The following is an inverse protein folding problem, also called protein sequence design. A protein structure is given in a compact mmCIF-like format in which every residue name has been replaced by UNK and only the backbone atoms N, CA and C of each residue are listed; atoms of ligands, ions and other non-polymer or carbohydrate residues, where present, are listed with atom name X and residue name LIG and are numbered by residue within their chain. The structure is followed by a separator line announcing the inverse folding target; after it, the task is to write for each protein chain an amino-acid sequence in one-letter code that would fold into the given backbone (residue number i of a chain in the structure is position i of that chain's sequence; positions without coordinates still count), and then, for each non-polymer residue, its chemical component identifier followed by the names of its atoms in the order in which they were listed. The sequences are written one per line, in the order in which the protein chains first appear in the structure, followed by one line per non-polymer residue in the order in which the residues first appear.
data_IF_022394019606
#
_entry.id   IF_022394019606
#
_cell.length_a   1.000
_cell.length_b   1.000
_cell.length_c   1.000
_cell.angle_alpha   90.00
_cell.angle_beta   90.00
_cell.angle_gamma   90.00
#
_symmetry.space_group_name_H-M   'P 1'
#
loop_
_entity.id
_entity.type
_entity.pdbx_description
1 polymer ?
#
# COMPACT_ATOMS: atom_id res chain seq x y z
N UNK A 1 11.28 2.99 10.07
CA UNK A 1 11.83 4.50 10.80
C UNK A 1 11.46 4.83 12.58
N UNK A 2 11.54 4.30 13.66
CA UNK A 2 10.66 4.06 14.61
C UNK A 2 11.06 5.67 15.47
N UNK A 3 11.35 6.03 15.12
CA UNK A 3 11.97 7.26 15.96
C UNK A 3 10.24 8.59 15.29
N UNK A 4 10.09 8.47 14.18
CA UNK A 4 8.92 9.39 13.46
C UNK A 4 7.44 8.60 14.19
N UNK A 5 7.64 7.21 14.63
CA UNK A 5 6.25 7.07 15.11
C UNK A 5 6.31 7.06 16.49
N UNK A 6 7.35 7.41 17.24
CA UNK A 6 7.96 7.51 18.50
C UNK A 6 7.27 8.87 19.23
N UNK A 7 8.03 9.93 17.80
CA UNK A 7 7.74 11.31 17.81
C UNK A 7 5.99 11.32 17.55
N UNK A 8 5.59 10.80 17.38
CA UNK A 8 3.56 11.15 16.78
C UNK A 8 2.74 10.67 17.56
N UNK A 9 3.50 9.24 18.61
CA UNK A 9 2.77 8.66 19.72
C UNK A 9 3.09 9.57 20.87
N UNK A 10 4.19 10.52 20.95
CA UNK A 10 4.16 11.39 22.26
C UNK A 10 3.66 12.70 21.78
N UNK A 11 3.52 13.04 20.28
CA UNK A 11 2.60 14.74 19.89
C UNK A 11 1.46 14.38 20.66
N UNK A 12 0.90 13.46 20.14
CA UNK A 12 -0.42 13.35 20.45
C UNK A 12 -1.00 12.49 21.38
N UNK A 13 -0.21 11.68 21.99
CA UNK A 13 -0.55 10.67 23.31
C UNK A 13 -1.37 9.69 22.90
N UNK A 14 -0.93 9.10 21.54
CA UNK A 14 -2.19 7.66 20.87
C UNK A 14 -1.16 7.16 20.81
N UNK A 15 -1.13 6.01 21.10
CA UNK A 15 -0.53 4.30 20.75
C UNK A 15 -0.93 3.81 18.85
N UNK A 16 0.14 4.02 18.07
CA UNK A 16 0.04 3.96 16.69
C UNK A 16 -0.11 2.48 16.39
N UNK A 17 -1.56 2.59 15.59
CA UNK A 17 -1.80 0.87 15.13
C UNK A 17 -0.65 -0.10 14.00
N UNK A 18 -0.35 -0.93 14.01
CA UNK A 18 0.03 -1.37 12.83
C UNK A 18 -0.59 -1.03 11.22
N UNK A 19 0.43 -1.04 10.45
CA UNK A 19 0.57 -0.06 9.76
C UNK A 19 -0.47 -1.24 8.66
N UNK A 20 -1.90 -1.00 8.27
CA UNK A 20 -2.26 -1.92 7.23
C UNK A 20 -1.56 -1.69 5.47
N UNK A 21 -1.04 -3.34 6.03
CA UNK A 21 -0.29 -3.64 4.13
C UNK A 21 -1.34 -4.14 3.67
N UNK A 22 -1.53 -3.82 2.31
CA UNK A 22 -2.47 -4.26 1.45
C UNK A 22 -2.08 -5.00 0.44
N UNK A 23 -2.17 -6.34 0.05
CA UNK A 23 -1.35 -7.01 -0.94
C UNK A 23 -2.68 -7.89 -1.77
N UNK A 24 -2.46 -7.95 -2.94
CA UNK A 24 -3.63 -8.43 -3.99
C UNK A 24 -2.74 -9.79 -4.66
N UNK A 25 -1.52 -10.86 -4.38
CA UNK A 25 -0.84 -11.69 -4.53
C UNK A 25 -0.79 -12.62 -3.74
N UNK A 26 -1.54 -13.59 -3.59
CA UNK A 26 -1.66 -14.40 -3.12
C UNK A 26 -0.35 -15.69 -2.45
N UNK A 27 0.17 -15.98 -3.82
CA UNK A 27 1.24 -16.46 -3.47
C UNK A 27 2.67 -15.53 -2.79
N UNK A 28 2.44 -14.36 -2.38
CA UNK A 28 3.27 -13.55 -1.91
C UNK A 28 3.01 -13.93 0.19
N UNK A 29 1.84 -13.71 0.12
CA UNK A 29 0.66 -13.72 1.64
C UNK A 29 1.23 -14.78 1.73
N UNK A 30 0.62 -15.94 1.03
CA UNK A 30 1.32 -17.60 1.72
C UNK A 30 2.97 -17.50 1.99
N UNK A 31 3.75 -17.16 1.22
CA UNK A 31 5.17 -17.26 1.42
C UNK A 31 5.43 -16.10 2.82
N UNK A 32 4.94 -14.95 3.21
CA UNK A 32 5.01 -14.46 4.19
C UNK A 32 4.26 -15.42 5.59
N UNK A 33 3.11 -16.29 5.13
CA UNK A 33 2.88 -16.68 6.52
C UNK A 33 3.72 -18.45 6.53
N UNK A 34 4.13 -19.00 5.51
CA UNK A 34 4.99 -20.47 5.22
C UNK A 34 6.01 -20.08 4.25
N UNK A 35 6.60 -19.42 5.15
CA UNK A 35 8.38 -19.03 4.12
C UNK A 35 8.84 -20.77 4.28
N UNK A 36 8.66 -20.76 2.98
CA UNK A 36 10.40 -22.30 2.50
C UNK A 36 10.88 -21.71 1.21
N UNK A 37 12.23 -21.73 1.23
CA UNK A 37 13.55 -21.41 0.48
C UNK A 37 13.39 -22.03 -0.84
N UNK A 38 13.63 -21.49 -2.29
CA UNK A 38 13.57 -22.38 -3.13
C UNK A 38 15.22 -21.19 -3.81
N UNK A 39 16.16 -21.93 -4.27
CA UNK A 39 17.20 -21.91 -4.78
C UNK A 39 16.83 -20.59 -6.30
N UNK A 40 15.90 -21.23 -6.89
CA UNK A 40 15.10 -20.06 -8.11
C UNK A 40 14.42 -19.17 -7.88
N UNK A 41 13.85 -18.66 -6.53
CA UNK A 41 13.32 -17.71 -5.69
C UNK A 41 13.57 -17.08 -4.76
N UNK A 42 15.04 -17.35 -4.34
CA UNK A 42 16.08 -16.36 -2.92
C UNK A 42 15.82 -14.87 -3.99
N UNK A 43 15.97 -14.65 -4.74
CA UNK A 43 15.82 -13.20 -4.81
C UNK A 43 14.61 -12.15 -3.88
N UNK A 44 13.31 -13.43 -4.40
CA UNK A 44 12.06 -12.95 -3.72
C UNK A 44 11.73 -13.03 -2.29
N UNK A 45 13.09 -14.14 -1.56
CA UNK A 45 12.88 -14.85 -0.53
C UNK A 45 13.56 -13.62 0.86
N UNK A 46 14.35 -12.98 0.12
CA UNK A 46 14.88 -11.39 0.86
C UNK A 46 13.83 -10.41 1.73
N UNK A 47 13.09 -10.31 0.27
CA UNK A 47 12.24 -9.36 0.32
C UNK A 47 10.60 -10.36 1.18
N UNK A 48 10.31 -11.05 0.98
CA UNK A 48 9.36 -12.12 2.11
C UNK A 48 10.01 -12.26 3.57
N UNK A 49 11.07 -12.05 3.38
CA UNK A 49 12.09 -12.60 4.99
C UNK A 49 11.18 -11.09 5.83
N UNK A 50 11.52 -10.36 5.12
CA UNK A 50 11.85 -8.72 5.55
C UNK A 50 9.90 -8.52 5.99
N UNK A 51 9.18 -8.79 4.90
CA UNK A 51 8.15 -8.53 5.66
C UNK A 51 7.47 -9.31 6.30
N UNK A 52 7.86 -10.58 6.60
CA UNK A 52 7.37 -11.63 7.53
C UNK A 52 7.90 -10.87 9.36
N UNK A 53 9.01 -10.33 9.16
CA UNK A 53 9.65 -9.81 10.35
C UNK A 53 9.02 -8.24 10.69
N UNK A 54 8.39 -7.71 9.77
CA UNK A 54 7.78 -6.35 10.26
C UNK A 54 6.21 -7.29 10.88
N UNK A 55 5.61 -8.13 10.14
CA UNK A 55 4.47 -8.43 10.68
C UNK A 55 4.98 -8.92 11.82
N UNK A 56 5.67 -9.74 12.44
CA UNK A 56 5.56 -10.90 13.23
C UNK A 56 6.19 -9.56 14.61
N UNK A 57 6.89 -8.39 14.45
CA UNK A 57 7.12 -7.40 15.00
C UNK A 57 5.86 -6.74 15.40
N UNK A 58 4.51 -6.61 15.04
CA UNK A 58 3.41 -6.19 14.33
C UNK A 58 3.81 -4.85 14.11
N UNK A 59 4.38 -4.74 13.64
CA UNK A 59 4.47 -3.18 12.69
C UNK A 59 3.23 -2.82 11.53
N UNK A 60 3.82 -3.95 10.67
CA UNK A 60 2.05 -4.07 9.97
C UNK A 60 1.25 -5.27 10.20
N UNK A 61 -0.10 -5.33 9.85
CA UNK A 61 -0.83 -6.10 9.35
C UNK A 61 -1.07 -6.42 7.75
N UNK A 62 -0.76 -7.55 7.42
CA UNK A 62 -0.97 -8.08 5.78
C UNK A 62 -2.06 -8.49 5.85
N UNK A 63 -3.50 -7.86 4.61
CA UNK A 63 -4.53 -8.04 4.29
C UNK A 63 -4.27 -8.31 2.93
N UNK A 64 -4.96 -9.45 2.65
CA UNK A 64 -4.95 -9.87 0.75
C UNK A 64 -6.42 -9.30 0.21
N UNK A 65 -6.55 -8.66 -0.72
CA UNK A 65 -7.20 -7.68 -1.42
C UNK A 65 -7.65 -8.80 -2.62
N UNK A 66 -8.63 -8.08 -3.31
CA UNK A 66 -8.76 -8.37 -4.89
C UNK A 66 -7.88 -7.23 -5.48
N UNK A 67 -7.24 -7.40 -6.74
CA UNK A 67 -6.88 -6.76 -7.89
C UNK A 67 -7.26 -5.60 -7.83
N UNK A 68 -8.86 -5.43 -8.30
CA UNK A 68 -9.82 -4.70 -8.58
C UNK A 68 -9.71 -3.56 -7.56
N UNK A 69 -9.56 -4.24 -6.24
CA UNK A 69 -9.99 -3.52 -4.64
C UNK A 69 -7.99 -2.75 -4.62
N UNK A 70 -6.96 -3.24 -5.26
CA UNK A 70 -5.75 -2.75 -4.98
C UNK A 70 -5.52 -1.33 -5.90
N UNK A 71 -5.99 -0.44 -5.49
CA UNK A 71 -5.52 0.75 -5.64
C UNK A 71 -4.07 1.23 -6.08
N UNK A 72 -3.18 0.59 -6.33
CA UNK A 72 -1.59 1.09 -6.29
C UNK A 72 -1.17 0.71 -7.96
N UNK A 73 -2.27 -0.25 -8.49
CA UNK A 73 -2.37 -1.07 -9.88
C UNK A 73 -2.45 0.12 -10.74
N UNK A 74 -3.36 1.30 -10.55
CA UNK A 74 -3.70 2.10 -11.33
C UNK A 74 -2.37 3.30 -11.31
N UNK A 75 -1.35 3.32 -10.43
CA UNK A 75 -0.01 3.86 -10.23
C UNK A 75 0.99 3.02 -11.52
N UNK A 76 0.84 1.61 -11.24
CA UNK A 76 1.66 0.66 -11.65
C UNK A 76 1.45 0.16 -12.90
N UNK A 77 0.65 0.16 -13.32
CA UNK A 77 -0.13 -0.58 -14.97
C UNK A 77 -0.68 0.71 -15.87
N UNK A 78 -0.63 0.89 -16.98
CA UNK A 78 -1.24 1.69 -18.06
C UNK A 78 -2.96 1.46 -17.59
N UNK A 79 -3.35 2.80 -17.41
CA UNK A 79 -4.86 3.09 -17.15
C UNK A 79 -5.19 2.47 -18.03
N UNK A 80 -6.64 1.38 -18.21
CA UNK A 80 -7.58 1.53 -19.35
C UNK A 80 -8.86 1.92 -18.38
N UNK A 81 -9.90 2.28 -19.40
CA UNK A 81 -11.03 3.38 -18.87
C UNK A 81 -11.81 3.12 -17.83
N UNK A 82 -11.88 1.15 -17.56
CA UNK A 82 -12.34 1.12 -16.62
C UNK A 82 -11.73 1.02 -15.04
N UNK A 83 -9.97 1.06 -15.40
CA UNK A 83 -9.54 1.13 -13.57
C UNK A 83 -9.28 3.06 -13.67
N UNK A 84 -9.60 3.58 -14.93
CA UNK A 84 -9.87 5.06 -14.76
C UNK A 84 -10.98 5.67 -14.23
N UNK A 85 -12.13 4.91 -13.77
CA UNK A 85 -13.46 4.98 -13.89
C UNK A 85 -13.51 4.40 -11.89
N UNK A 86 -12.75 3.28 -11.54
CA UNK A 86 -12.69 2.60 -10.24
C UNK A 86 -12.19 3.90 -9.56
N UNK A 87 -10.94 4.39 -10.28
CA UNK A 87 -9.50 5.36 -9.39
C UNK A 87 -10.69 6.79 -9.47
N UNK A 88 -11.79 7.17 -10.00
CA UNK A 88 -12.92 8.28 -9.66
C UNK A 88 -13.39 7.93 -8.64
N UNK A 89 -14.62 6.28 -8.49
CA UNK A 89 -15.13 6.43 -7.85
C UNK A 89 -14.11 6.40 -6.22
N UNK A 90 -13.02 5.80 -6.08
CA UNK A 90 -12.37 5.55 -5.34
C UNK A 90 -11.54 7.13 -4.56
N UNK A 91 -12.00 8.05 -5.13
CA UNK A 91 -11.57 9.92 -5.00
C UNK A 91 -9.82 9.89 -4.75
N UNK A 92 -9.02 8.62 -5.63
CA UNK A 92 -7.83 9.54 -5.56
C UNK A 92 -7.54 9.74 -6.46
N UNK A 93 -8.29 11.00 -7.69
CA UNK A 93 -8.18 12.15 -8.56
C UNK A 93 -8.59 13.10 -7.30
N UNK A 94 -7.33 13.90 -6.91
CA UNK A 94 -7.63 15.47 -7.01
C UNK A 94 -8.11 16.24 -7.93
N UNK A 95 -9.51 16.40 -8.22
CA UNK A 95 -9.59 17.50 -8.54
C UNK A 95 -9.35 19.08 -8.22
N UNK A 96 -8.36 19.27 -9.23
CA UNK A 96 -8.08 20.82 -9.24
C UNK A 96 -8.69 21.64 -10.11
N UNK A 97 -9.49 22.56 -9.14
CA UNK A 97 -10.34 23.42 -9.93
C UNK A 97 -9.54 24.36 -10.12
N UNK A 98 -9.32 24.73 -11.23
CA UNK A 98 -8.72 26.07 -12.22
C UNK A 98 -9.61 27.21 -11.84
N UNK A 99 -9.83 27.83 -11.31
CA UNK A 99 -10.43 29.23 -10.66
C UNK A 99 -9.97 29.84 -12.39
N UNK A 100 -10.95 29.77 -13.43
CA UNK A 100 -11.18 30.59 -14.61
C UNK A 100 -11.28 32.09 -13.87
N UNK A 101 -10.22 33.07 -13.77
CA UNK A 101 -10.24 34.20 -13.59
C UNK A 101 -10.42 34.76 -14.55
N UNK A 102 -11.91 34.95 -14.81
CA UNK A 102 -12.44 35.54 -16.20
C UNK A 102 -11.59 37.35 -15.96
N UNK A 103 -10.87 37.08 -17.20
CA UNK A 103 -10.08 38.67 -17.79
C UNK A 103 -11.34 38.72 -18.43
N UNK A 104 -12.14 40.09 -18.63
CA UNK A 104 -12.74 40.56 -19.30
C UNK A 104 -11.56 41.50 -20.30
N UNK A 105 -12.08 41.35 -21.76
CA UNK A 105 -11.76 42.87 -22.41
C UNK A 105 -13.31 43.61 -22.96
#
# INVERSE_FOLDING_TARGET
NQWIEYLIEELYNKELRPTRFQIDNKGLIDKINNFGSNSKTKHLDIKAKWLRDLKNNNEICVKLISSEEMVAEALTKPLNQDSLKRLREKRFLVTVLFSSRGGGC
#
